data_IF_797329769243
#
_entry.id   IF_797329769243
#
_cell.length_a   1.000
_cell.length_b   1.000
_cell.length_c   1.000
_cell.angle_alpha   90.00
_cell.angle_beta   90.00
_cell.angle_gamma   90.00
#
_symmetry.space_group_name_H-M   'P 1'
#
loop_
_entity.id
_entity.type
_entity.pdbx_description
1 polymer ?
#
# COMPACT_ATOMS: atom_id res chain seq x y z
N UNK A 1 17.98 -8.91 8.61
CA UNK A 1 16.69 -8.01 8.80
C UNK A 1 15.86 -8.22 8.98
N UNK A 2 14.92 -8.17 10.32
CA UNK A 2 13.42 -8.23 10.39
C UNK A 2 12.66 -7.53 10.85
N UNK A 3 11.44 -7.60 10.32
CA UNK A 3 10.61 -6.67 10.60
C UNK A 3 9.69 -6.78 11.79
N UNK A 4 9.50 -6.19 12.43
CA UNK A 4 8.55 -6.40 14.33
C UNK A 4 6.62 -5.76 13.64
N UNK A 5 6.20 -6.70 13.80
CA UNK A 5 4.87 -6.21 14.11
C UNK A 5 4.22 -5.82 15.33
N UNK A 6 4.37 -4.23 15.77
CA UNK A 6 3.87 -4.18 17.29
C UNK A 6 2.20 -3.66 17.38
N UNK A 7 1.98 -3.67 18.70
CA UNK A 7 0.54 -3.79 19.41
C UNK A 7 0.88 -2.76 20.46
N UNK A 8 0.00 -1.39 20.21
CA UNK A 8 0.30 -0.38 21.45
C UNK A 8 -1.09 0.02 21.85
N UNK A 9 -0.94 0.39 23.12
CA UNK A 9 -2.19 1.71 23.10
C UNK A 9 -2.01 3.19 22.99
N UNK A 10 -2.68 3.80 22.68
CA UNK A 10 -2.33 5.38 22.61
C UNK A 10 -3.46 5.77 22.97
N UNK A 11 -3.25 6.62 24.22
CA UNK A 11 -4.64 7.80 25.04
C UNK A 11 -4.15 8.70 24.22
N UNK A 12 -6.06 8.76 23.93
CA UNK A 12 -6.39 9.92 22.94
C UNK A 12 -6.47 11.47 23.72
N UNK A 13 -6.13 11.48 25.16
CA UNK A 13 -5.92 12.43 26.00
C UNK A 13 -4.83 13.11 25.89
N UNK A 14 -3.76 12.66 26.30
CA UNK A 14 -2.26 12.69 26.65
C UNK A 14 -1.56 12.61 25.09
N UNK A 15 -2.19 11.53 24.42
CA UNK A 15 -1.25 10.92 23.27
C UNK A 15 -0.08 10.47 23.54
N UNK A 16 -0.03 9.78 24.99
CA UNK A 16 1.05 8.83 25.05
C UNK A 16 0.67 7.50 24.48
N UNK A 17 1.56 7.03 23.52
CA UNK A 17 1.61 5.40 23.02
C UNK A 17 2.71 4.61 24.10
N UNK A 18 1.74 3.99 24.15
CA UNK A 18 2.39 2.16 25.29
C UNK A 18 2.37 1.56 24.18
N UNK A 19 4.13 0.88 23.79
CA UNK A 19 3.91 -0.29 23.35
C UNK A 19 5.00 -1.47 24.05
N UNK A 20 3.91 -2.42 24.37
CA UNK A 20 4.99 -3.03 25.52
C UNK A 20 5.84 -4.54 24.81
N UNK A 21 6.72 -4.43 25.11
CA UNK A 21 8.18 -5.26 24.79
C UNK A 21 6.95 -7.17 24.24
N UNK A 22 5.79 -7.34 25.52
CA UNK A 22 5.51 -8.24 24.70
C UNK A 22 4.46 -8.74 23.44
N UNK A 23 4.35 -7.59 22.81
CA UNK A 23 3.11 -7.47 21.90
C UNK A 23 4.54 -7.25 20.20
N UNK A 24 5.82 -7.39 20.30
CA UNK A 24 6.43 -7.45 18.84
C UNK A 24 6.38 -8.88 18.76
N UNK A 25 5.96 -8.72 17.24
CA UNK A 25 5.74 -10.01 16.64
C UNK A 25 6.84 -10.27 15.38
N UNK A 26 7.89 -10.63 15.31
CA UNK A 26 8.76 -11.14 14.31
C UNK A 26 8.18 -11.21 13.32
N UNK A 27 7.98 -10.68 12.13
CA UNK A 27 7.46 -10.64 10.83
C UNK A 27 8.59 -10.87 9.65
N UNK A 28 8.47 -11.85 8.92
CA UNK A 28 9.80 -12.37 8.12
C UNK A 28 9.40 -10.88 6.76
N UNK A 29 10.24 -10.29 6.14
CA UNK A 29 9.70 -9.87 4.63
C UNK A 29 10.28 -10.99 3.92
N UNK A 30 9.45 -10.37 2.82
CA UNK A 30 9.51 -11.87 1.47
C UNK A 30 10.85 -12.03 0.94
N UNK A 31 11.86 -10.56 0.99
CA UNK A 31 12.76 -10.23 0.14
C UNK A 31 13.90 -9.31 0.67
N UNK A 32 15.00 -9.09 1.48
CA UNK A 32 15.67 -7.36 1.61
C UNK A 32 15.40 -7.20 0.35
N UNK A 33 14.86 -5.78 0.27
CA UNK A 33 14.90 -4.42 -0.32
C UNK A 33 15.23 -3.24 0.43
N UNK A 34 16.61 -2.53 0.37
CA UNK A 34 16.80 -1.27 0.86
C UNK A 34 15.60 -0.68 1.52
N UNK A 35 16.00 0.40 2.31
CA UNK A 35 14.71 0.98 3.15
C UNK A 35 13.41 0.68 2.60
N UNK A 36 12.89 -0.62 2.50
CA UNK A 36 11.08 -1.26 2.23
C UNK A 36 10.54 -1.87 3.25
N UNK A 37 9.58 -2.05 3.53
CA UNK A 37 9.10 -2.63 4.45
C UNK A 37 7.61 -3.09 4.12
N UNK A 38 7.14 -3.25 5.46
CA UNK A 38 5.46 -3.64 5.14
C UNK A 38 4.86 -2.15 6.21
N UNK A 39 4.16 -1.04 4.46
CA UNK A 39 3.74 -0.05 4.52
C UNK A 39 2.25 -0.16 5.15
N UNK A 40 1.70 -0.94 4.14
CA UNK A 40 0.22 -0.98 4.75
C UNK A 40 -0.56 -2.02 5.51
N UNK A 41 -1.21 -1.79 6.16
CA UNK A 41 -1.85 -2.45 6.82
C UNK A 41 -3.20 -2.47 7.14
N UNK A 42 -4.13 -3.42 6.86
CA UNK A 42 -5.41 -3.94 6.54
C UNK A 42 -5.90 -5.03 7.71
N UNK A 43 -7.23 -4.46 8.66
CA UNK A 43 -8.35 -5.50 9.34
C UNK A 43 -9.50 -5.77 8.45
N UNK A 44 -9.46 -7.42 8.57
CA UNK A 44 -10.40 -7.76 8.23
C UNK A 44 -10.95 -9.10 9.76
N UNK A 45 -12.19 -8.96 10.06
CA UNK A 45 -12.16 -9.31 11.53
C UNK A 45 -11.72 -9.45 12.55
N UNK A 46 -11.09 -10.51 12.95
CA UNK A 46 -9.71 -10.84 13.80
C UNK A 46 -8.20 -10.69 13.66
N UNK A 47 -7.93 -10.53 12.26
CA UNK A 47 -6.73 -10.65 11.49
C UNK A 47 -6.22 -9.07 10.73
N UNK A 48 -5.16 -9.14 11.21
CA UNK A 48 -4.78 -7.87 10.33
C UNK A 48 -3.83 -8.60 9.47
N UNK A 49 -3.58 -8.04 8.38
CA UNK A 49 -3.15 -8.19 6.95
C UNK A 49 -2.29 -7.04 6.60
N UNK A 50 -0.89 -7.72 6.41
CA UNK A 50 0.57 -7.03 6.04
C UNK A 50 0.87 -6.53 4.73
N UNK A 51 0.75 -5.60 4.09
CA UNK A 51 1.24 -5.81 2.43
C UNK A 51 2.55 -5.59 2.52
N UNK A 52 3.64 -5.88 1.95
CA UNK A 52 4.83 -5.31 1.29
C UNK A 52 5.10 -4.30 0.85
N UNK A 53 5.78 -3.74 0.80
CA UNK A 53 5.70 -2.20 -0.14
C UNK A 53 6.22 -2.89 -1.82
N UNK A 54 7.16 -3.48 -1.55
CA UNK A 54 7.43 -3.97 -2.99
C UNK A 54 7.81 -5.39 -3.33
N UNK A 55 6.20 -5.43 -4.04
CA UNK A 55 5.52 -6.65 -4.46
C UNK A 55 5.74 -6.75 -6.02
N UNK A 56 6.19 -6.49 -6.63
CA UNK A 56 6.60 -6.39 -7.90
C UNK A 56 7.61 -7.83 -8.12
N UNK A 57 6.86 -8.37 -9.54
CA UNK A 57 7.87 -9.83 -9.89
C UNK A 57 8.98 -9.72 -10.27
N UNK A 58 9.87 -9.09 -10.62
CA UNK A 58 11.30 -8.61 -10.53
C UNK A 58 12.01 -9.17 -9.28
N UNK A 59 10.81 -8.48 -8.18
CA UNK A 59 11.61 -8.87 -7.04
C UNK A 59 11.05 -9.82 -6.40
N UNK A 60 9.84 -10.62 -6.26
CA UNK A 60 9.33 -11.45 -5.84
C UNK A 60 8.40 -12.26 -6.65
N UNK A 61 8.91 -13.37 -7.04
CA UNK A 61 8.50 -14.43 -7.81
C UNK A 61 6.91 -14.79 -7.63
N UNK A 62 6.56 -15.28 -6.60
CA UNK A 62 5.70 -15.66 -6.07
C UNK A 62 5.07 -14.71 -4.34
N UNK A 63 4.69 -13.07 -4.79
CA UNK A 63 4.04 -12.26 -4.01
C UNK A 63 3.38 -13.13 -3.31
N UNK A 64 3.14 -12.55 -1.57
CA UNK A 64 2.47 -12.96 -0.53
C UNK A 64 2.06 -11.86 0.53
N UNK A 65 1.00 -11.60 0.80
CA UNK A 65 0.74 -10.95 2.57
C UNK A 65 0.71 -11.85 3.63
N UNK A 66 1.18 -11.31 4.52
CA UNK A 66 1.56 -11.85 5.66
C UNK A 66 -0.14 -11.15 6.58
N UNK A 67 -0.61 -12.35 7.24
CA UNK A 67 -1.61 -11.58 8.38
C UNK A 67 -1.38 -12.53 9.38
N UNK A 68 -1.91 -11.89 10.64
CA UNK A 68 -1.48 -12.64 12.23
C UNK A 68 -3.21 -12.00 12.74
N UNK A 69 -3.49 -12.88 13.63
CA UNK A 69 -4.45 -12.69 14.46
C UNK A 69 -3.92 -11.47 14.68
N UNK A 70 -5.12 -10.31 15.69
CA UNK A 70 -5.02 -9.64 16.57
C UNK A 70 -4.51 -9.76 17.34
N UNK A 71 -4.55 -10.82 18.13
CA UNK A 71 -3.74 -11.36 19.35
C UNK A 71 -2.45 -11.51 19.42
N UNK A 72 -1.76 -11.56 17.95
CA UNK A 72 0.22 -11.82 17.49
C UNK A 72 0.36 -13.24 17.19
N UNK A 73 -1.00 -13.98 17.34
CA UNK A 73 -0.45 -15.54 17.06
C UNK A 73 -1.02 -15.58 15.56
N UNK A 74 -0.66 -16.86 15.00
CA UNK A 74 -0.88 -17.56 13.83
C UNK A 74 -1.09 -16.41 12.82
N UNK A 75 0.40 -16.69 12.29
CA UNK A 75 0.77 -15.74 11.30
C UNK A 75 0.41 -16.90 9.86
N UNK A 76 -0.07 -16.26 9.01
CA UNK A 76 0.04 -16.34 7.44
C UNK A 76 -0.01 -16.22 6.47
N UNK A 77 0.62 -16.97 5.54
CA UNK A 77 0.81 -16.19 4.19
C UNK A 77 0.14 -16.28 3.14
N UNK A 78 -0.62 -15.44 2.67
CA UNK A 78 -1.62 -15.16 1.63
C UNK A 78 -1.16 -14.80 -0.07
N UNK A 79 -1.40 -15.63 -0.91
CA UNK A 79 -0.85 -15.70 -2.09
C UNK A 79 -1.36 -13.88 -2.82
N UNK A 80 -1.03 -13.33 -2.98
CA UNK A 80 -1.55 -11.73 -4.08
C UNK A 80 -0.91 -12.01 -5.71
N UNK A 81 -1.72 -10.82 -5.52
CA UNK A 81 -1.13 -10.38 -6.91
C UNK A 81 -0.25 -9.58 -7.33
N UNK A 82 0.62 -9.55 -8.18
CA UNK A 82 2.04 -8.78 -7.94
C UNK A 82 1.48 -7.54 -8.67
N UNK A 83 2.46 -6.43 -8.16
CA UNK A 83 2.09 -5.27 -8.81
C UNK A 83 3.11 -4.39 -8.69
N UNK A 84 4.08 -3.54 -10.11
CA UNK A 84 5.10 -2.86 -9.90
C UNK A 84 5.21 -1.86 -9.01
N UNK A 85 6.23 -1.10 -8.49
CA UNK A 85 6.30 0.21 -7.71
C UNK A 85 5.75 -0.04 -6.25
N UNK A 86 6.07 0.55 -5.48
CA UNK A 86 5.87 0.98 -4.12
C UNK A 86 3.93 1.39 -3.75
N UNK A 87 3.92 -0.20 -2.74
CA UNK A 87 2.53 -0.13 -1.82
C UNK A 87 2.83 1.14 -0.81
N UNK A 88 2.41 2.15 -0.58
CA UNK A 88 2.60 2.81 0.60
C UNK A 88 1.44 2.81 1.89
N UNK A 89 -0.11 3.29 1.05
CA UNK A 89 -1.15 3.11 2.36
C UNK A 89 -2.06 2.55 2.12
N UNK A 90 -3.03 1.73 2.44
CA UNK A 90 -4.50 1.46 2.10
C UNK A 90 -5.61 1.47 3.11
N UNK A 91 -6.90 1.78 2.65
CA UNK A 91 -8.24 2.44 3.09
C UNK A 91 -8.76 0.78 4.13
N UNK A 92 -9.37 1.06 4.79
CA UNK A 92 -10.38 0.09 5.57
C UNK A 92 -11.16 -0.33 4.76
N UNK A 93 -10.95 -2.11 4.86
CA UNK A 93 -11.75 -3.00 3.88
C UNK A 93 -13.04 -2.46 4.16
N UNK A 94 -14.00 -2.73 3.13
CA UNK A 94 -15.53 -2.36 2.55
C UNK A 94 -16.16 -3.50 2.83
N UNK A 95 -17.38 -3.56 2.89
CA UNK A 95 -18.50 -4.63 2.99
C UNK A 95 -18.32 -5.78 2.29
N UNK A 96 -17.36 -5.54 0.63
CA UNK A 96 -17.10 -6.77 -0.13
C UNK A 96 -16.11 -7.01 -0.35
N UNK A 97 -15.22 -6.91 0.98
CA UNK A 97 -13.80 -7.41 1.42
C UNK A 97 -13.09 -6.44 0.48
N UNK A 98 -13.11 -5.65 0.12
CA UNK A 98 -11.99 -4.80 -1.07
C UNK A 98 -11.87 -3.30 -0.41
N UNK A 99 -10.52 -3.02 -0.71
CA UNK A 99 -9.68 -1.89 -0.55
C UNK A 99 -9.04 -1.25 -1.33
N UNK A 100 -8.87 0.11 -1.11
CA UNK A 100 -8.24 0.44 -1.82
C UNK A 100 -6.62 0.94 -1.52
N UNK A 101 -5.36 0.81 -2.62
CA UNK A 101 -4.51 0.68 -1.95
C UNK A 101 -3.54 1.97 -2.71
N UNK A 102 -2.35 2.86 -2.46
CA UNK A 102 -1.19 3.70 -3.02
C UNK A 102 -0.56 2.97 -3.72
N UNK A 103 -0.58 3.17 -5.16
CA UNK A 103 0.57 2.61 -5.88
C UNK A 103 1.74 3.65 -6.52
N UNK A 104 2.71 3.83 -6.17
CA UNK A 104 3.64 5.01 -6.25
C UNK A 104 4.67 4.70 -6.54
N UNK A 105 5.40 5.64 -7.59
CA UNK A 105 6.95 5.31 -8.34
C UNK A 105 7.01 6.51 -8.48
N UNK A 106 8.31 6.46 -7.83
CA UNK A 106 9.82 8.09 -8.05
C UNK A 106 10.48 7.16 -8.64
N UNK A 107 10.83 7.79 -9.69
CA UNK A 107 12.26 7.32 -10.70
C UNK A 107 13.28 6.75 -10.05
N UNK A 108 13.72 7.67 -9.30
CA UNK A 108 14.75 7.72 -8.33
C UNK A 108 14.67 6.32 -7.88
N UNK A 109 13.77 5.33 -7.41
CA UNK A 109 14.17 4.17 -6.92
C UNK A 109 13.82 2.36 -8.13
N UNK A 110 14.09 2.95 -9.49
CA UNK A 110 14.14 2.38 -10.37
C UNK A 110 14.94 0.96 -10.52
N UNK A 111 16.19 1.36 -9.84
CA UNK A 111 17.56 0.65 -9.92
C UNK A 111 17.11 -0.27 -8.67
N UNK A 112 16.08 0.29 -7.41
CA UNK A 112 15.93 -0.79 -6.47
C UNK A 112 14.94 -1.87 -6.65
N UNK A 113 13.73 -0.72 -7.46
CA UNK A 113 12.36 -2.03 -8.09
C UNK A 113 12.76 -2.47 -8.92
N UNK A 114 13.41 -2.22 -9.71
CA UNK A 114 13.95 -3.19 -11.39
C UNK A 114 11.87 -3.66 -11.87
N UNK A 115 11.16 -2.59 -11.52
CA UNK A 115 10.02 -2.83 -12.34
C UNK A 115 9.88 -3.32 -13.62
N UNK A 116 9.24 -4.58 -13.84
CA UNK A 116 8.71 -5.18 -14.97
C UNK A 116 7.89 -4.18 -15.82
N UNK A 117 7.19 -5.12 -16.95
CA UNK A 117 6.09 -4.08 -17.57
C UNK A 117 4.42 -3.72 -16.88
N UNK A 118 4.38 -2.67 -16.87
CA UNK A 118 3.12 -2.17 -16.09
C UNK A 118 2.20 -2.99 -16.72
N UNK A 119 1.55 -3.51 -16.08
CA UNK A 119 0.63 -4.51 -16.46
C UNK A 119 -1.22 -4.27 -16.25
N UNK A 120 -1.28 -2.63 -15.41
CA UNK A 120 -2.30 -1.85 -15.27
C UNK A 120 -2.40 -0.98 -16.56
N UNK A 121 -1.04 -0.52 -16.78
CA UNK A 121 -1.57 0.78 -18.03
C UNK A 121 -1.99 -0.34 -19.45
N UNK A 122 -1.13 -1.77 -19.34
CA UNK A 122 -1.33 -2.15 -20.62
C UNK A 122 -2.71 -2.63 -20.55
N UNK A 123 -3.53 -2.96 -19.73
CA UNK A 123 -4.71 -3.33 -19.58
C UNK A 123 -5.97 -2.47 -19.55
N UNK A 124 -5.46 -0.94 -18.80
CA UNK A 124 -6.75 -0.03 -18.47
C UNK A 124 -6.32 1.29 -18.78
N UNK A 125 -4.84 1.44 -20.15
CA UNK A 125 -4.44 2.26 -20.47
C UNK A 125 -3.69 3.12 -19.45
N UNK A 126 -3.38 4.78 -20.02
CA UNK A 126 -2.29 5.38 -18.84
C UNK A 126 -2.98 6.61 -18.99
N UNK A 127 -3.21 7.72 -18.53
CA UNK A 127 -3.67 9.34 -18.26
C UNK A 127 -3.09 9.62 -18.76
N UNK A 128 -3.48 11.69 -19.25
CA UNK A 128 -2.59 12.16 -20.29
C UNK A 128 -1.00 12.75 -19.81
N UNK A 129 -1.29 12.50 -18.23
CA UNK A 129 0.06 13.16 -17.24
C UNK A 129 1.07 12.55 -17.70
N UNK A 130 0.27 11.03 -17.01
CA UNK A 130 1.39 9.22 -16.64
C UNK A 130 2.40 9.24 -18.05
N UNK A 131 1.26 9.22 -19.04
CA UNK A 131 1.63 9.12 -21.15
C UNK A 131 3.11 10.10 -21.16
N UNK A 132 3.41 10.76 -20.57
CA UNK A 132 5.04 12.18 -20.35
C UNK A 132 5.74 11.43 -19.11
N UNK A 133 5.56 10.87 -18.61
CA UNK A 133 6.67 10.55 -17.35
C UNK A 133 6.90 9.40 -17.12
N UNK A 134 7.61 8.97 -15.80
CA UNK A 134 8.01 7.56 -15.41
C UNK A 134 7.51 7.92 -14.08
N UNK A 135 7.27 8.41 -13.78
CA UNK A 135 6.15 8.89 -12.40
C UNK A 135 4.69 8.15 -12.38
N UNK A 136 4.36 7.45 -11.12
CA UNK A 136 2.99 6.84 -11.29
C UNK A 136 2.85 7.11 -9.96
N UNK A 137 1.72 7.92 -9.67
CA UNK A 137 1.04 8.04 -8.71
C UNK A 137 -0.96 7.69 -9.09
N UNK A 138 -1.50 6.93 -8.01
CA UNK A 138 -2.30 6.13 -8.41
C UNK A 138 -2.72 5.17 -7.52
N UNK A 139 -3.88 5.14 -7.21
CA UNK A 139 -5.00 4.28 -6.13
C UNK A 139 -5.27 2.38 -7.09
N UNK A 140 -5.41 1.91 -6.26
CA UNK A 140 -5.47 0.18 -7.14
C UNK A 140 -6.41 -0.63 -5.63
N UNK A 141 -6.94 -0.82 -6.48
CA UNK A 141 -8.33 -1.71 -5.82
C UNK A 141 -7.49 -3.65 -5.53
N UNK A 142 -7.66 -3.79 -4.06
CA UNK A 142 -7.22 -5.45 -3.74
C UNK A 142 -8.84 -5.49 -3.63
N UNK A 143 -9.23 -7.09 -3.34
CA UNK A 143 -10.23 -7.94 -2.39
C UNK A 143 -9.19 -8.89 -1.75
N UNK A 144 -9.85 -9.24 -0.30
CA UNK A 144 -9.46 -10.53 -0.20
C UNK A 144 -10.52 -11.68 0.05
N UNK A 145 -10.24 -12.01 -0.95
CA UNK A 145 -10.99 -13.93 -1.44
C UNK A 145 -10.37 -14.84 -0.55
N UNK A 146 -10.95 -15.56 0.26
CA UNK A 146 -10.61 -16.55 1.09
C UNK A 146 -9.27 -16.44 1.67
N UNK A 147 -8.60 -17.45 0.98
CA UNK A 147 -7.14 -17.35 1.61
C UNK A 147 -6.07 -16.77 1.09
N UNK A 148 -6.39 -15.63 -0.29
CA UNK A 148 -5.69 -14.70 -1.42
C UNK A 148 -6.21 -13.01 -1.19
N UNK A 149 -4.92 -12.54 -1.26
CA UNK A 149 -5.74 -10.96 -1.80
C UNK A 149 -4.83 -10.61 -2.94
N UNK A 150 -5.91 -10.13 -4.06
CA UNK A 150 -5.74 -9.90 -5.14
C UNK A 150 -6.65 -8.47 -5.78
N UNK A 151 -5.75 -8.03 -6.93
CA UNK A 151 -5.72 -7.19 -7.68
C UNK A 151 -7.50 -7.39 -8.36
N UNK A 152 -8.13 -6.72 -7.88
CA UNK A 152 -10.04 -6.20 -8.44
C UNK A 152 -9.47 -5.97 -10.05
N UNK A 153 -10.46 -6.35 -11.02
CA UNK A 153 -10.88 -6.04 -12.32
C UNK A 153 -11.30 -4.64 -12.67
N UNK A 154 -10.93 -3.89 -11.23
CA UNK A 154 -11.53 -2.44 -11.36
C UNK A 154 -10.12 -1.78 -12.14
N UNK A 155 -10.26 -0.72 -13.16
CA UNK A 155 -9.26 0.47 -13.32
C UNK A 155 -8.51 0.95 -12.02
N UNK A 156 -7.51 1.73 -12.46
CA UNK A 156 -6.56 2.35 -11.08
C UNK A 156 -7.58 3.11 -11.53
N UNK A 157 -6.89 4.20 -10.62
CA UNK A 157 -7.12 6.01 -10.46
C UNK A 157 -5.84 6.64 -10.64
N UNK A 158 -5.48 7.12 -11.29
CA UNK A 158 -4.37 7.84 -11.58
C UNK A 158 -4.54 9.26 -10.96
N UNK A 159 -3.60 9.82 -10.04
CA UNK A 159 -3.66 11.32 -9.73
C UNK A 159 -2.75 12.09 -10.30
N UNK A 160 -3.89 13.33 -10.97
CA UNK A 160 -3.32 14.27 -12.42
C UNK A 160 -2.06 14.52 -11.52
N UNK A 161 -0.46 14.23 -12.24
CA UNK A 161 0.85 14.56 -12.16
C UNK A 161 0.99 16.03 -12.28
N UNK A 162 1.61 16.76 -10.97
CA UNK A 162 2.02 18.13 -11.30
C UNK A 162 3.37 17.96 -11.90
N UNK A 163 3.46 19.22 -12.82
CA UNK A 163 4.61 19.29 -13.14
C UNK A 163 5.33 18.21 -13.96
N UNK A 164 6.86 18.30 -13.58
CA UNK A 164 8.03 17.39 -14.68
C UNK A 164 8.44 16.74 -13.57
N UNK A 165 8.99 17.20 -12.19
CA UNK A 165 9.72 16.87 -11.21
C UNK A 165 9.27 16.49 -10.22
N UNK A 166 8.20 16.92 -9.73
CA UNK A 166 7.42 16.55 -8.23
C UNK A 166 6.60 15.29 -8.32
N UNK A 167 7.41 14.42 -7.31
CA UNK A 167 6.65 13.16 -7.26
C UNK A 167 6.32 13.45 -5.47
N UNK A 168 4.94 13.39 -5.19
CA UNK A 168 4.21 14.28 -4.04
C UNK A 168 4.53 12.81 -2.95
N UNK A 169 5.13 11.84 -3.13
CA UNK A 169 5.48 10.88 -2.27
C UNK A 169 4.01 10.65 -1.28
N UNK A 170 2.57 10.36 -1.52
CA UNK A 170 1.73 10.02 -1.03
C UNK A 170 1.50 8.57 0.19
N UNK A 171 1.68 9.11 1.41
CA UNK A 171 1.79 8.13 2.28
C UNK A 171 0.08 7.85 3.48
N UNK A 172 -0.42 8.52 3.17
CA UNK A 172 -1.75 8.62 4.07
C UNK A 172 -3.34 8.08 3.06
N UNK A 173 -4.16 7.44 3.20
CA UNK A 173 -5.26 7.03 2.23
C UNK A 173 -6.54 6.47 2.86
N UNK A 174 -7.93 6.92 3.43
CA UNK A 174 -8.44 7.01 3.70
C UNK A 174 -9.86 7.64 2.78
N UNK A 175 -10.89 6.20 2.72
CA UNK A 175 -12.35 6.50 2.08
C UNK A 175 -13.10 7.50 2.50
N UNK A 176 -13.41 8.30 1.81
CA UNK A 176 -14.90 9.32 2.29
C UNK A 176 -16.14 9.07 1.64
N UNK A 177 -16.46 7.72 2.43
CA UNK A 177 -17.48 7.54 2.24
C UNK A 177 -17.57 7.15 0.65
N UNK A 178 -18.88 7.03 0.21
CA UNK A 178 -19.19 6.25 -1.37
C UNK A 178 -18.58 7.57 -2.27
N UNK A 179 -18.02 8.84 -2.17
CA UNK A 179 -17.90 10.06 -2.65
C UNK A 179 -16.08 9.93 -3.07
N UNK A 180 -14.99 9.35 -2.68
CA UNK A 180 -13.51 9.21 -3.13
C UNK A 180 -13.00 8.78 -1.83
N UNK A 181 -11.96 9.66 -1.99
CA UNK A 181 -11.03 9.74 -1.17
C UNK A 181 -10.10 10.98 -0.45
N UNK A 182 -9.91 10.50 0.97
CA UNK A 182 -8.82 11.49 1.05
C UNK A 182 -7.62 11.12 1.31
N UNK A 183 -6.75 11.94 0.56
CA UNK A 183 -4.97 11.55 0.53
C UNK A 183 -4.63 12.37 0.90
N UNK A 184 -3.04 11.52 1.64
CA UNK A 184 -2.31 12.71 2.04
C UNK A 184 -1.11 12.60 1.74
N UNK A 185 0.08 13.34 1.68
CA UNK A 185 1.80 13.55 1.54
C UNK A 185 2.32 13.05 2.97
N UNK A 186 3.47 12.72 2.88
CA UNK A 186 4.50 13.03 3.62
C UNK A 186 4.76 14.63 3.72
N UNK A 187 6.13 14.89 4.54
CA UNK A 187 6.16 16.16 4.50
C UNK A 187 7.25 16.78 3.28
N UNK A 188 7.28 16.10 2.08
CA UNK A 188 7.59 16.35 0.42
C UNK A 188 6.64 16.80 -0.44
N UNK A 189 6.83 17.35 -1.05
CA UNK A 189 7.19 18.71 -0.75
C UNK A 189 6.75 19.94 0.18
N UNK A 190 5.36 19.58 0.44
CA UNK A 190 4.94 19.98 1.78
C UNK A 190 3.88 19.39 2.32
N UNK A 191 3.39 19.17 2.92
CA UNK A 191 1.88 18.47 3.63
C UNK A 191 1.02 19.05 2.84
N UNK A 192 0.51 18.01 1.53
CA UNK A 192 -0.72 18.22 1.34
C UNK A 192 -1.67 17.52 1.61
N UNK A 193 -3.44 18.04 1.78
CA UNK A 193 -4.17 17.18 2.17
C UNK A 193 -5.30 17.11 0.85
N UNK A 194 -5.38 15.83 0.01
CA UNK A 194 -6.52 16.11 -1.23
C UNK A 194 -7.60 15.44 -1.01
N UNK A 195 -8.33 15.41 -1.96
CA UNK A 195 -9.74 14.75 -2.21
C UNK A 195 -10.00 14.68 -3.27
N UNK A 196 -10.07 12.98 -3.30
CA UNK A 196 -10.02 12.48 -4.84
C UNK A 196 -11.30 11.85 -5.07
N UNK A 197 -12.16 12.63 -6.08
CA UNK A 197 -13.62 11.93 -6.07
C UNK A 197 -13.88 10.99 -7.22
N UNK A 198 -14.66 9.87 -6.62
CA UNK A 198 -15.38 8.71 -7.44
C UNK A 198 -16.89 9.64 -8.11
N UNK A 199 -16.52 10.39 -9.35
CA UNK A 199 -17.93 10.19 -10.25
C UNK A 199 -18.22 8.97 -11.44
#
# INVERSE_FOLDING_TARGET
MGCVLARGHIDEETLEITIPEQTLIPFEVPTFVDNMSYESLVIKKNRVYALFEANGDSLIENPYVLSVNVSGKNIKKHPTSSINYRIADATRIDQYNRFWAINYHYPGDKQTLKPSKDLMISKYGEGPTHSKSERVERLVEYKINKNRVVLTGNPHIELELEGEKISRKWEALARYGNKGFLIATDKYPTTILAYVPLD
#
